data_IF_358172332501
#
_entry.id   IF_358172332501
#
_cell.length_a   1.000
_cell.length_b   1.000
_cell.length_c   1.000
_cell.angle_alpha   90.00
_cell.angle_beta   90.00
_cell.angle_gamma   90.00
#
_symmetry.space_group_name_H-M   'P 1'
#
loop_
_entity.id
_entity.type
_entity.pdbx_description
1 polymer ?
#
# COMPACT_ATOMS: atom_id res chain seq x y z
N UNK A 1 -18.59 1.07 7.13
CA UNK A 1 -20.18 2.19 7.11
C UNK A 1 -20.16 1.21 5.35
N UNK A 2 -21.71 0.99 5.21
CA UNK A 2 -22.15 0.74 3.87
C UNK A 2 -22.68 1.92 3.03
N UNK A 3 -22.73 1.92 2.42
CA UNK A 3 -22.66 2.31 0.88
C UNK A 3 -24.75 2.79 0.75
N UNK A 4 -25.07 3.70 0.66
CA UNK A 4 -26.50 4.02 0.20
C UNK A 4 -27.21 2.67 -0.05
N UNK A 5 -28.51 2.22 0.08
CA UNK A 5 -29.71 1.08 -0.32
C UNK A 5 -29.61 1.63 -1.80
N UNK A 6 -29.91 0.96 -2.66
CA UNK A 6 -30.07 0.79 -4.21
C UNK A 6 -31.76 1.07 -4.15
N UNK A 7 -32.72 0.53 -3.49
CA UNK A 7 -33.78 0.22 -3.52
C UNK A 7 -34.39 1.91 -2.99
N UNK A 8 -33.77 2.32 -2.31
CA UNK A 8 -34.13 3.78 -1.90
C UNK A 8 -33.33 4.95 -2.22
N UNK A 9 -32.52 4.62 -2.57
CA UNK A 9 -31.64 6.04 -3.35
C UNK A 9 -30.54 5.32 -4.51
N UNK A 10 -31.95 4.86 -5.18
CA UNK A 10 -31.51 3.66 -6.85
C UNK A 10 -30.71 5.11 -7.08
N UNK A 11 -29.61 4.98 -7.85
CA UNK A 11 -28.89 5.87 -8.99
C UNK A 11 -27.87 7.16 -8.41
N UNK A 12 -28.17 7.51 -7.22
CA UNK A 12 -27.63 8.31 -6.29
C UNK A 12 -25.95 8.74 -6.32
N UNK A 13 -25.42 6.96 -6.04
CA UNK A 13 -24.23 6.77 -6.59
C UNK A 13 -23.71 6.00 -7.98
N UNK A 14 -23.35 6.78 -9.19
CA UNK A 14 -22.81 6.29 -10.16
C UNK A 14 -21.76 5.38 -10.55
N UNK A 15 -20.78 4.97 -9.99
CA UNK A 15 -19.71 4.12 -9.74
C UNK A 15 -19.32 4.19 -8.02
N UNK A 16 -18.52 3.29 -7.90
CA UNK A 16 -17.53 3.19 -6.69
C UNK A 16 -16.66 2.28 -7.09
N UNK A 17 -15.19 2.35 -7.06
CA UNK A 17 -13.87 1.82 -7.18
C UNK A 17 -13.78 1.47 -5.96
N UNK A 18 -13.24 0.63 -5.20
CA UNK A 18 -12.43 0.68 -3.79
C UNK A 18 -11.26 -0.37 -4.32
N UNK A 19 -10.12 -0.08 -4.05
CA UNK A 19 -9.24 -0.44 -4.33
C UNK A 19 -8.38 -0.91 -3.18
N UNK A 20 -7.88 -2.17 -2.74
CA UNK A 20 -7.55 -2.97 -1.35
C UNK A 20 -6.84 -3.73 -1.27
N UNK A 21 -6.01 -3.27 0.19
CA UNK A 21 -4.29 -4.14 0.40
C UNK A 21 -4.88 -5.44 0.70
N UNK A 22 -4.03 -5.96 -0.18
CA UNK A 22 -3.76 -7.72 -0.20
C UNK A 22 -2.83 -8.52 1.15
N UNK A 23 -2.05 -6.97 1.96
CA UNK A 23 -1.10 -7.84 2.86
C UNK A 23 -1.22 -6.89 4.08
N UNK A 24 -1.54 -5.97 4.35
CA UNK A 24 -1.66 -5.39 5.50
C UNK A 24 -2.86 -5.77 6.68
N UNK A 25 -2.12 -6.16 8.11
CA UNK A 25 -2.51 -6.99 8.78
C UNK A 25 -2.45 -6.15 10.47
N UNK A 26 -1.96 -4.88 10.33
CA UNK A 26 -1.92 -4.19 11.45
C UNK A 26 -3.55 -4.00 12.07
N UNK A 27 -3.70 -4.18 13.59
CA UNK A 27 -4.76 -4.29 14.61
C UNK A 27 -5.51 -3.02 13.86
N UNK A 28 -4.67 -1.80 13.66
CA UNK A 28 -5.37 -0.31 13.60
C UNK A 28 -5.37 0.05 12.13
N UNK A 29 -5.62 -0.88 11.36
CA UNK A 29 -6.25 -0.21 10.07
C UNK A 29 -6.47 -1.68 9.41
N UNK A 30 -7.69 -1.95 10.31
CA UNK A 30 -8.84 -2.67 9.41
C UNK A 30 -9.52 -2.07 8.11
N UNK A 31 -9.89 -3.11 7.22
CA UNK A 31 -10.86 -2.79 6.38
C UNK A 31 -11.55 -2.79 5.99
N UNK A 32 -12.39 -1.78 5.69
CA UNK A 32 -14.02 -1.69 5.78
C UNK A 32 -14.53 -1.86 4.35
N UNK A 33 -14.60 -3.48 3.87
CA UNK A 33 -15.60 -3.84 2.79
C UNK A 33 -16.41 -2.93 2.21
N UNK A 34 -16.95 -2.68 0.73
CA UNK A 34 -17.83 -1.98 0.20
C UNK A 34 -19.22 -3.14 0.06
N UNK A 35 -18.50 -4.47 0.71
CA UNK A 35 -19.74 -5.77 0.56
C UNK A 35 -20.84 -5.26 1.88
N UNK A 36 -22.21 -5.13 1.24
CA UNK A 36 -22.77 -4.66 2.34
C UNK A 36 -23.45 -6.10 3.29
N UNK A 37 -24.14 -6.16 4.79
CA UNK A 37 -24.09 -7.56 5.03
C UNK A 37 -24.90 -8.50 4.59
N UNK A 38 -25.58 -8.10 3.48
CA UNK A 38 -26.64 -9.31 2.88
C UNK A 38 -25.42 -10.09 2.25
N UNK A 39 -23.80 -9.91 2.26
CA UNK A 39 -23.03 -10.97 1.31
C UNK A 39 -22.85 -9.77 0.21
N UNK A 40 -23.90 -9.20 -0.36
CA UNK A 40 -23.48 -8.40 -1.82
C UNK A 40 -22.82 -7.22 -1.95
N UNK A 41 -22.28 -7.26 -3.17
CA UNK A 41 -21.97 -5.66 -3.67
C UNK A 41 -22.71 -5.39 -4.06
N UNK A 42 -23.17 -3.74 -3.86
CA UNK A 42 -23.35 -2.87 -4.54
C UNK A 42 -23.44 -2.92 -6.04
N UNK A 43 -24.42 -2.85 -7.05
CA UNK A 43 -24.08 -2.66 -8.27
C UNK A 43 -23.23 -1.63 -9.17
N UNK A 44 -23.11 -0.75 -8.45
CA UNK A 44 -22.54 0.59 -8.80
C UNK A 44 -20.80 0.53 -8.28
N UNK A 45 -20.68 -0.74 -7.62
CA UNK A 45 -19.35 -1.02 -6.53
C UNK A 45 -18.91 -1.90 -7.29
N UNK A 46 -17.34 -1.82 -7.41
CA UNK A 46 -16.47 -2.92 -7.53
C UNK A 46 -15.12 -2.69 -6.82
N UNK A 47 -14.97 -3.69 -5.94
CA UNK A 47 -13.83 -3.94 -4.93
C UNK A 47 -12.61 -5.03 -5.86
N UNK A 48 -11.70 -4.11 -5.19
CA UNK A 48 -10.18 -4.41 -6.33
C UNK A 48 -8.91 -4.96 -5.17
N UNK A 49 -8.40 -6.38 -5.02
CA UNK A 49 -7.40 -6.47 -4.36
C UNK A 49 -6.37 -6.35 -5.00
N UNK A 50 -5.35 -5.79 -4.11
CA UNK A 50 -4.10 -5.50 -4.50
C UNK A 50 -2.66 -5.93 -4.14
N UNK A 51 -1.92 -6.38 -4.29
CA UNK A 51 -0.55 -6.54 -3.33
C UNK A 51 -0.06 -4.75 -2.84
N UNK A 52 0.60 -5.63 -2.04
CA UNK A 52 1.19 -4.28 -1.20
C UNK A 52 0.31 -4.16 0.89
N UNK A 53 0.61 -3.53 1.33
CA UNK A 53 0.48 -2.65 2.34
C UNK A 53 -0.36 -1.98 2.52
N UNK A 54 -1.37 -1.26 3.28
CA UNK A 54 -1.93 0.08 3.18
C UNK A 54 -1.50 0.82 2.28
N UNK A 55 -0.33 1.82 2.10
CA UNK A 55 0.29 2.19 1.65
C UNK A 55 1.02 2.69 -0.14
N UNK A 56 1.40 1.36 0.17
CA UNK A 56 1.60 0.30 -1.14
C UNK A 56 0.16 0.47 -1.95
N UNK A 57 -0.92 0.69 -1.41
CA UNK A 57 -2.09 1.18 -2.18
C UNK A 57 -2.50 2.36 -2.41
N UNK A 58 -2.44 3.07 -1.52
CA UNK A 58 -3.39 4.51 -1.17
C UNK A 58 -1.85 5.61 -1.93
N UNK A 59 -0.79 4.85 -1.53
CA UNK A 59 0.84 5.81 -1.97
C UNK A 59 0.98 6.79 -0.78
N UNK A 60 1.80 7.20 -0.67
CA UNK A 60 2.33 8.06 0.30
C UNK A 60 3.68 7.73 1.14
N UNK A 61 4.49 6.60 0.54
CA UNK A 61 5.92 6.30 0.70
C UNK A 61 6.75 6.79 -0.29
N UNK A 62 7.55 7.69 0.23
CA UNK A 62 8.83 8.16 -0.82
C UNK A 62 9.91 7.26 -1.54
N UNK A 63 10.16 7.10 -2.68
CA UNK A 63 11.51 7.01 -3.10
C UNK A 63 12.76 6.40 -1.77
N UNK A 64 12.42 4.88 -1.98
CA UNK A 64 13.89 4.36 -0.90
C UNK A 64 13.52 4.02 0.45
N UNK A 65 12.24 4.64 1.04
CA UNK A 65 11.58 4.31 2.30
C UNK A 65 11.62 2.70 2.39
N UNK A 66 12.24 2.31 3.68
CA UNK A 66 12.85 1.08 3.85
C UNK A 66 13.57 0.33 2.87
N UNK A 67 14.09 0.77 2.09
CA UNK A 67 15.17 0.43 1.15
C UNK A 67 15.43 0.19 -0.29
N UNK A 68 13.31 0.40 -0.31
CA UNK A 68 12.69 -0.10 -1.12
C UNK A 68 11.95 0.89 -2.48
N UNK A 69 11.41 0.93 -3.70
CA UNK A 69 11.71 1.60 -4.60
C UNK A 69 12.72 2.53 -4.70
N UNK A 70 14.33 2.09 -4.70
CA UNK A 70 15.31 2.99 -5.16
C UNK A 70 15.12 4.06 -6.44
N UNK A 71 14.95 4.87 -6.55
CA UNK A 71 14.72 5.41 -7.85
C UNK A 71 14.85 6.85 -7.30
N UNK A 72 15.05 8.08 -8.59
CA UNK A 72 15.22 9.18 -8.94
C UNK A 72 14.07 9.56 -8.93
N UNK A 73 12.81 8.72 -9.16
CA UNK A 73 11.23 9.09 -9.77
C UNK A 73 10.09 7.80 -8.82
N UNK A 74 9.25 8.12 -8.48
CA UNK A 74 7.99 6.99 -8.09
C UNK A 74 7.54 5.82 -8.97
N UNK A 75 8.40 5.99 -9.99
CA UNK A 75 7.66 4.40 -11.14
C UNK A 75 8.66 3.50 -10.63
N UNK A 76 8.78 3.18 -9.62
CA UNK A 76 9.06 1.55 -9.01
C UNK A 76 8.23 1.39 -7.42
N UNK A 77 7.11 2.37 -7.24
CA UNK A 77 6.37 2.50 -6.05
C UNK A 77 5.34 1.96 -6.62
N UNK A 78 4.71 0.48 -5.58
CA UNK A 78 3.56 -0.28 -6.13
C UNK A 78 2.36 0.48 -6.56
N UNK A 79 2.48 1.74 -5.56
CA UNK A 79 1.06 2.47 -5.43
C UNK A 79 1.01 3.22 -6.98
N UNK A 80 1.97 3.40 -7.81
CA UNK A 80 1.80 3.57 -9.41
C UNK A 80 1.23 2.90 -10.20
N UNK A 81 0.49 1.90 -9.55
CA UNK A 81 -0.44 0.48 -10.72
C UNK A 81 -1.25 1.10 -10.06
N UNK A 82 -1.53 0.90 -8.76
CA UNK A 82 -2.88 1.24 -8.27
C UNK A 82 -3.80 2.86 -8.61
N UNK A 83 -2.42 3.60 -8.77
CA UNK A 83 -2.73 5.73 -9.43
C UNK A 83 -3.52 5.17 -10.39
N UNK A 84 -2.82 4.22 -11.77
CA UNK A 84 -3.42 4.36 -12.52
C UNK A 84 -4.98 3.76 -13.20
N UNK A 85 -4.76 2.56 -12.10
CA UNK A 85 -6.48 1.94 -12.33
C UNK A 85 -7.08 2.71 -11.76
N UNK A 86 -6.95 3.96 -10.94
CA UNK A 86 -7.80 4.73 -10.17
C UNK A 86 -8.42 6.30 -11.12
N UNK A 87 -6.73 6.50 -12.18
CA UNK A 87 -7.12 7.09 -12.89
C UNK A 87 -7.76 7.06 -13.43
N UNK A 88 -8.12 5.56 -14.50
CA UNK A 88 -8.65 5.38 -15.36
C UNK A 88 -10.01 4.87 -15.48
N UNK A 89 -10.39 4.58 -13.92
CA UNK A 89 -11.49 4.54 -13.59
C UNK A 89 -12.13 5.84 -13.30
N UNK A 90 -11.68 6.83 -13.08
CA UNK A 90 -12.21 7.75 -12.80
C UNK A 90 -12.76 8.85 -14.01
N UNK A 91 -11.33 8.83 -15.07
CA UNK A 91 -11.46 9.31 -16.29
C UNK A 91 -12.32 8.87 -16.94
N UNK A 92 -12.29 7.44 -17.09
CA UNK A 92 -13.78 6.62 -17.83
C UNK A 92 -15.41 7.10 -17.37
N UNK A 93 -15.68 7.62 -16.23
CA UNK A 93 -16.14 7.74 -14.88
C UNK A 93 -16.34 9.79 -15.74
N UNK A 94 -15.81 10.23 -16.28
CA UNK A 94 -16.35 11.18 -16.59
C UNK A 94 -15.51 12.66 -15.60
N UNK A 95 -14.65 12.44 -14.83
CA UNK A 95 -14.07 13.35 -13.80
C UNK A 95 -13.18 13.96 -14.98
N UNK A 96 -13.12 15.05 -14.46
CA UNK A 96 -12.49 16.31 -15.44
C UNK A 96 -11.01 16.62 -14.98
N UNK A 97 -10.16 15.12 -15.64
CA UNK A 97 -8.99 15.12 -15.08
C UNK A 97 -8.15 15.35 -16.38
N UNK A 98 -6.76 15.95 -16.40
CA UNK A 98 -5.58 16.22 -17.49
C UNK A 98 -5.22 15.32 -17.94
N UNK A 99 -4.90 15.47 -19.21
CA UNK A 99 -4.45 13.96 -20.32
C UNK A 99 -2.94 14.70 -20.47
N UNK A 100 -1.90 13.51 -21.00
CA UNK A 100 -1.00 13.92 -21.95
C UNK A 100 -1.20 14.82 -23.14
N UNK A 101 -0.22 16.05 -23.54
CA UNK A 101 -0.55 16.58 -24.92
C UNK A 101 -0.92 15.90 -26.10
N UNK A 102 -0.15 14.58 -26.10
CA UNK A 102 0.06 13.57 -27.01
C UNK A 102 -1.14 13.15 -27.55
N UNK A 103 -1.60 12.73 -26.22
CA UNK A 103 -3.04 12.03 -26.03
C UNK A 103 -4.65 12.80 -26.32
N UNK A 104 -4.40 14.56 -26.40
CA UNK A 104 -5.74 14.81 -26.84
C UNK A 104 -5.30 14.73 -28.73
N UNK A 105 -6.91 14.64 -29.19
CA UNK A 105 -7.10 15.41 -30.86
C UNK A 105 -6.72 16.46 -30.74
N UNK A 106 -6.30 17.12 -32.19
CA UNK A 106 -5.27 18.18 -32.66
C UNK A 106 -5.74 19.29 -31.96
N UNK A 107 -7.87 19.86 -32.53
CA UNK A 107 -8.56 20.24 -31.77
C UNK A 107 -8.28 21.08 -30.48
N UNK A 108 -7.84 20.51 -29.78
CA UNK A 108 -7.35 20.36 -28.28
C UNK A 108 -5.85 20.84 -27.48
N UNK A 109 -5.58 20.10 -28.40
CA UNK A 109 -4.07 20.75 -28.09
C UNK A 109 -3.59 22.01 -27.45
N UNK A 110 -4.26 22.63 -28.28
CA UNK A 110 -4.06 24.54 -27.34
C UNK A 110 -4.60 24.77 -26.25
N UNK A 111 -5.43 24.00 -26.02
CA UNK A 111 -6.12 24.13 -24.51
C UNK A 111 -5.43 23.76 -23.42
N UNK A 112 -4.44 24.68 -22.65
CA UNK A 112 -3.56 24.14 -21.64
C UNK A 112 -4.35 23.52 -20.44
N UNK A 113 -5.55 24.19 -20.29
CA UNK A 113 -5.77 23.43 -19.12
C UNK A 113 -6.60 21.70 -19.23
N UNK A 114 -6.94 21.67 -20.08
CA UNK A 114 -6.81 20.07 -20.62
C UNK A 114 -5.09 19.14 -20.15
N UNK A 115 -4.12 20.13 -20.51
CA UNK A 115 -2.97 19.03 -20.21
C UNK A 115 -2.86 19.54 -19.06
N UNK A 116 -1.79 18.17 -19.04
CA UNK A 116 -1.06 17.81 -17.64
C UNK A 116 0.42 18.16 -18.21
N UNK A 117 0.90 19.30 -17.22
CA UNK A 117 2.12 20.21 -17.01
C UNK A 117 3.28 18.69 -16.83
N UNK A 118 4.25 18.28 -17.34
CA UNK A 118 5.23 17.67 -17.73
C UNK A 118 5.75 17.23 -15.85
N UNK A 119 5.71 18.16 -15.36
CA UNK A 119 6.79 18.09 -13.48
C UNK A 119 5.17 17.19 -13.56
N UNK A 120 4.13 17.41 -13.63
CA UNK A 120 2.69 16.19 -12.79
C UNK A 120 2.94 15.29 -13.63
N UNK A 121 2.78 15.09 -15.22
CA UNK A 121 3.31 14.06 -16.19
C UNK A 121 4.20 13.05 -15.92
N UNK A 122 5.14 13.30 -15.04
CA UNK A 122 6.09 12.52 -14.67
C UNK A 122 5.93 11.74 -12.94
N UNK A 123 5.40 12.30 -12.51
CA UNK A 123 4.65 11.98 -11.38
C UNK A 123 3.94 10.13 -11.65
N UNK A 124 2.85 10.43 -12.86
CA UNK A 124 2.46 9.49 -13.51
C UNK A 124 3.33 8.14 -14.27
N UNK A 125 4.65 8.41 -13.96
CA UNK A 125 5.33 7.05 -14.49
C UNK A 125 5.28 5.95 -13.76
N UNK A 126 5.55 4.78 -14.41
CA UNK A 126 5.61 3.64 -14.38
C UNK A 126 7.08 3.05 -14.87
N UNK A 127 7.60 1.84 -14.14
CA UNK A 127 8.48 1.18 -14.80
C UNK A 127 8.18 -0.09 -15.20
N UNK A 128 8.74 -0.41 -16.45
CA UNK A 128 8.01 -1.84 -17.05
C UNK A 128 8.59 -3.11 -15.78
N UNK A 129 9.89 -2.48 -15.29
CA UNK A 129 10.28 -3.59 -13.93
C UNK A 129 8.99 -3.91 -13.26
N UNK A 130 8.79 -2.70 -12.83
CA UNK A 130 7.16 -2.98 -11.95
C UNK A 130 6.05 -4.02 -12.16
N UNK A 131 5.84 -3.46 -13.84
CA UNK A 131 4.61 -3.94 -14.59
C UNK A 131 4.60 -5.10 -14.68
N UNK A 132 6.14 -5.75 -14.90
CA UNK A 132 6.77 -6.90 -14.77
C UNK A 132 6.24 -7.78 -13.68
N UNK A 133 6.99 -7.21 -12.44
CA UNK A 133 6.81 -7.88 -11.10
C UNK A 133 5.09 -7.55 -10.61
N UNK A 134 4.64 -6.66 -11.06
CA UNK A 134 3.19 -6.96 -10.38
C UNK A 134 2.42 -7.77 -11.48
N UNK A 135 2.70 -8.12 -12.59
CA UNK A 135 2.06 -8.88 -13.44
C UNK A 135 2.35 -10.59 -12.87
N UNK A 136 3.36 -10.58 -13.00
CA UNK A 136 3.63 -12.04 -12.21
C UNK A 136 3.23 -12.43 -11.26
N UNK A 137 2.56 -11.34 -10.10
CA UNK A 137 2.31 -11.17 -9.07
C UNK A 137 0.49 -12.05 -9.17
N UNK A 138 0.13 -11.18 -10.04
CA UNK A 138 -1.21 -11.69 -10.97
C UNK A 138 -1.01 -12.95 -11.16
N UNK A 139 -0.26 -13.50 -12.43
CA UNK A 139 -0.33 -14.92 -12.74
C UNK A 139 0.02 -16.18 -11.85
N UNK A 140 0.68 -15.86 -10.87
CA UNK A 140 1.49 -16.81 -9.80
C UNK A 140 0.46 -17.05 -8.75
N UNK A 141 -0.09 -15.77 -8.27
CA UNK A 141 -1.28 -16.21 -7.00
C UNK A 141 -2.54 -16.15 -7.20
N UNK A 142 -3.02 -15.09 -7.95
CA UNK A 142 -4.32 -15.12 -8.93
C UNK A 142 -4.69 -16.23 -10.33
N UNK A 143 -3.59 -17.12 -10.77
CA UNK A 143 -4.00 -17.93 -11.75
C UNK A 143 -4.43 -16.87 -12.97
N UNK A 144 -4.28 -15.54 -13.15
CA UNK A 144 -4.64 -14.79 -13.94
C UNK A 144 -3.64 -15.06 -15.20
N UNK A 145 -3.93 -14.60 -16.44
CA UNK A 145 -3.22 -14.37 -17.47
C UNK A 145 -3.00 -13.21 -17.84
N UNK A 146 -1.30 -13.01 -18.23
CA UNK A 146 -0.98 -11.71 -18.86
C UNK A 146 -1.09 -12.14 -20.30
N UNK A 147 -1.97 -11.05 -20.79
CA UNK A 147 -2.11 -11.22 -22.55
C UNK A 147 -0.58 -10.90 -23.43
N UNK A 148 0.04 -11.22 -23.76
CA UNK A 148 1.54 -11.18 -24.45
C UNK A 148 1.02 -10.00 -25.52
N UNK A 149 0.06 -9.77 -26.03
CA UNK A 149 -0.18 -8.86 -26.69
C UNK A 149 -1.30 -8.22 -26.68
N UNK A 150 -1.36 -6.87 -26.78
CA UNK A 150 -2.86 -6.03 -26.46
C UNK A 150 -2.97 -5.55 -28.08
N UNK A 151 -4.40 -5.83 -27.77
CA UNK A 151 -5.19 -4.48 -28.75
C UNK A 151 -4.80 -3.23 -28.34
N UNK A 152 -4.58 -2.33 -29.12
CA UNK A 152 -4.66 -0.93 -28.78
C UNK A 152 -6.04 -0.49 -27.97
N UNK A 153 -7.06 -0.81 -28.58
CA UNK A 153 -8.88 -0.46 -28.13
C UNK A 153 -8.77 -1.32 -26.75
N UNK A 154 -8.67 -2.34 -27.11
CA UNK A 154 -8.79 -3.32 -25.43
C UNK A 154 -7.93 -2.84 -24.26
N UNK A 155 -7.05 -2.01 -24.43
CA UNK A 155 -5.94 -1.86 -23.56
C UNK A 155 -6.32 0.04 -23.18
N UNK A 156 -7.36 0.32 -24.25
CA UNK A 156 -7.90 1.58 -23.43
C UNK A 156 -8.79 1.52 -22.51
N UNK A 157 -9.11 0.13 -22.37
CA UNK A 157 -9.93 -0.21 -21.34
C UNK A 157 -10.06 -1.01 -20.41
N UNK A 158 -9.63 -0.93 -18.95
CA UNK A 158 -9.25 -1.86 -18.13
C UNK A 158 -10.73 -2.63 -17.32
N UNK A 159 -10.51 -3.76 -17.66
CA UNK A 159 -11.98 -4.45 -16.26
C UNK A 159 -11.60 -5.21 -15.58
N UNK A 160 -10.95 -5.45 -14.09
CA UNK A 160 -10.35 -5.74 -13.16
C UNK A 160 -11.00 -7.09 -12.75
N UNK A 161 -10.65 -8.53 -13.53
CA UNK A 161 -11.07 -9.89 -13.64
C UNK A 161 -12.01 -9.69 -11.84
N UNK A 162 -12.76 -10.75 -12.46
CA UNK A 162 -13.51 -11.26 -10.76
C UNK A 162 -12.69 -12.01 -10.29
N UNK A 163 -12.51 -12.30 -9.45
CA UNK A 163 -11.66 -12.67 -8.54
C UNK A 163 -12.12 -14.60 -8.44
N UNK A 164 -11.57 -15.21 -8.37
CA UNK A 164 -12.02 -16.87 -7.80
C UNK A 164 -12.86 -17.36 -6.51
N UNK A 165 -12.67 -16.33 -5.95
CA UNK A 165 -13.19 -16.46 -4.43
C UNK A 165 -13.80 -15.14 -3.82
N UNK A 166 -14.65 -15.58 -2.25
CA UNK A 166 -14.71 -14.06 -1.83
C UNK A 166 -13.33 -13.44 -0.99
N UNK A 167 -13.58 -12.25 -1.05
CA UNK A 167 -12.61 -11.18 -0.52
C UNK A 167 -11.80 -12.26 0.67
N UNK A 168 -12.69 -12.88 1.49
CA UNK A 168 -11.62 -13.39 2.66
C UNK A 168 -10.98 -14.75 2.45
N UNK A 169 -11.18 -15.50 1.31
CA UNK A 169 -10.53 -16.38 0.46
C UNK A 169 -9.46 -15.76 -0.13
N UNK A 170 -9.81 -14.82 -1.05
CA UNK A 170 -8.02 -14.12 -1.14
C UNK A 170 -7.29 -13.48 -0.43
N UNK A 171 -7.98 -12.72 0.67
CA UNK A 171 -6.99 -12.34 1.60
C UNK A 171 -6.02 -13.10 2.04
N UNK A 172 -7.03 -14.31 2.11
CA UNK A 172 -6.29 -15.27 2.95
C UNK A 172 -5.01 -15.93 2.67
N UNK A 173 -5.23 -15.96 0.67
CA UNK A 173 -4.45 -16.22 -0.07
C UNK A 173 -2.88 -15.66 -0.06
N UNK A 174 -3.49 -14.56 -0.34
CA UNK A 174 -2.23 -13.11 -0.06
C UNK A 174 -1.98 -13.16 1.10
N UNK A 175 -2.45 -13.61 1.83
CA UNK A 175 -1.32 -13.84 3.13
C UNK A 175 -0.59 -15.00 3.39
N UNK A 176 -0.68 -16.17 2.93
CA UNK A 176 0.17 -17.12 2.52
C UNK A 176 0.99 -16.68 1.97
N UNK A 177 1.20 -16.04 0.51
CA UNK A 177 2.23 -15.81 0.55
C UNK A 177 3.09 -14.54 0.42
N UNK A 178 2.40 -13.69 1.16
CA UNK A 178 3.96 -12.52 1.83
C UNK A 178 4.26 -13.37 3.40
N UNK A 179 3.66 -13.96 3.88
CA UNK A 179 3.83 -15.37 4.89
C UNK A 179 4.91 -16.35 4.70
N UNK A 180 5.11 -16.46 3.41
CA UNK A 180 5.75 -17.29 2.87
C UNK A 180 7.34 -16.40 2.29
N UNK A 181 6.96 -15.15 1.97
CA UNK A 181 7.79 -14.76 2.06
C UNK A 181 9.29 -14.06 3.54
N UNK A 182 8.48 -14.40 4.78
CA UNK A 182 8.78 -13.89 5.76
C UNK A 182 9.35 -15.07 6.19
N UNK A 183 8.67 -15.93 5.86
CA UNK A 183 9.51 -17.50 6.45
C UNK A 183 11.03 -17.43 6.39
N UNK A 184 11.38 -16.99 4.70
CA UNK A 184 12.83 -17.14 4.36
C UNK A 184 13.59 -15.80 5.14
N UNK A 185 13.06 -14.29 3.91
CA UNK A 185 13.22 -13.15 4.97
C UNK A 185 14.01 -12.78 6.22
N UNK A 186 12.77 -13.38 7.09
CA UNK A 186 12.77 -12.98 8.23
C UNK A 186 13.07 -14.09 9.32
N UNK A 187 12.40 -15.39 9.32
CA UNK A 187 12.65 -16.20 10.68
C UNK A 187 14.18 -17.12 9.53
N UNK A 188 14.47 -17.13 8.71
CA UNK A 188 15.56 -18.04 8.02
C UNK A 188 16.60 -16.46 7.96
N UNK A 189 16.88 -15.39 7.95
CA UNK A 189 17.49 -14.08 8.24
C UNK A 189 18.01 -14.23 7.20
N UNK A 190 17.75 -14.23 5.42
CA UNK A 190 18.03 -14.07 4.41
C UNK A 190 18.13 -12.57 3.91
N UNK A 191 16.84 -11.86 4.90
CA UNK A 191 16.85 -10.71 4.74
C UNK A 191 18.30 -9.93 4.43
N UNK A 192 19.02 -9.97 5.49
CA UNK A 192 20.00 -9.65 6.10
C UNK A 192 21.34 -8.98 4.78
N UNK A 193 20.80 -9.77 3.56
CA UNK A 193 22.12 -10.44 2.53
C UNK A 193 21.75 -9.26 1.30
N UNK A 194 20.33 -8.80 1.78
CA UNK A 194 19.14 -8.86 0.76
C UNK A 194 19.76 -6.74 0.50
N UNK A 195 19.41 -6.35 -1.00
CA UNK A 195 19.66 -5.19 -1.12
C UNK A 195 19.02 -4.23 -0.68
N UNK A 196 17.56 -4.85 -0.69
CA UNK A 196 16.67 -3.42 0.38
C UNK A 196 17.09 -3.41 1.40
N UNK A 197 17.32 -4.57 2.08
CA UNK A 197 17.92 -4.38 3.88
C UNK A 197 19.19 -3.46 4.24
N UNK A 198 20.13 -3.59 3.22
CA UNK A 198 21.19 -2.99 3.05
C UNK A 198 21.33 -1.56 2.83
N UNK A 199 20.17 -1.25 2.00
CA UNK A 199 20.19 0.22 1.46
C UNK A 199 18.95 1.11 2.10
N UNK A 200 17.90 0.43 3.09
CA UNK A 200 17.34 0.90 4.66
C UNK A 200 18.10 1.77 5.02
N UNK A 201 17.31 2.79 5.10
CA UNK A 201 18.08 4.05 6.37
C UNK A 201 18.17 3.91 7.63
N UNK A 202 19.26 3.88 8.27
CA UNK A 202 19.76 3.81 9.71
C UNK A 202 20.15 4.80 10.48
N UNK A 203 19.82 6.30 10.05
CA UNK A 203 20.86 7.00 10.25
C UNK A 203 20.49 7.72 11.95
N UNK A 204 19.28 7.30 12.19
CA UNK A 204 18.62 7.65 13.33
C UNK A 204 18.35 6.30 14.60
N UNK A 205 18.93 5.94 14.07
CA UNK A 205 18.92 4.51 15.54
C UNK A 205 19.43 4.86 16.56
N UNK A 206 20.24 5.35 16.72
CA UNK A 206 20.48 5.92 18.10
C UNK A 206 19.72 6.87 18.72
N UNK A 207 19.50 6.42 20.31
CA UNK A 207 18.36 8.31 20.73
C UNK A 207 19.33 9.33 20.99
N UNK A 208 20.74 9.00 20.73
CA UNK A 208 21.18 10.78 20.79
C UNK A 208 21.01 11.81 19.10
N UNK A 209 21.11 10.84 18.19
CA UNK A 209 21.05 11.29 16.64
C UNK A 209 19.47 11.17 16.59
N UNK A 210 18.63 10.19 17.23
CA UNK A 210 17.04 10.66 16.71
C UNK A 210 16.67 11.86 17.63
N UNK A 211 17.33 11.99 18.41
CA UNK A 211 16.67 13.55 19.12
C UNK A 211 17.14 14.47 18.65
N UNK A 212 18.26 14.54 18.13
CA UNK A 212 19.14 15.99 17.66
C UNK A 212 17.82 16.18 16.06
N UNK A 213 17.34 14.78 15.97
CA UNK A 213 16.87 15.01 14.34
C UNK A 213 15.20 15.86 15.25
N UNK A 214 14.56 15.36 15.46
CA UNK A 214 13.55 15.54 16.54
C UNK A 214 13.72 17.48 16.73
N UNK A 215 14.73 17.69 17.15
CA UNK A 215 15.18 19.23 17.82
C UNK A 215 15.29 19.86 16.44
N UNK A 216 15.63 19.18 15.01
CA UNK A 216 15.46 19.99 14.35
C UNK A 216 14.09 19.99 13.62
N UNK A 217 13.18 19.27 13.22
CA UNK A 217 12.00 19.15 12.73
C UNK A 217 11.29 19.84 13.26
N UNK A 218 11.28 19.89 15.06
CA UNK A 218 10.46 21.35 15.85
C UNK A 218 10.82 22.48 15.58
N UNK A 219 11.92 22.68 15.43
CA UNK A 219 12.44 24.12 15.06
C UNK A 219 12.06 24.43 13.94
N UNK A 220 11.59 23.75 12.89
CA UNK A 220 11.03 23.59 11.16
C UNK A 220 9.36 23.95 11.52
N UNK A 221 8.85 23.12 12.72
CA UNK A 221 7.70 23.37 12.65
C UNK A 221 7.60 24.89 13.75
N UNK A 222 8.12 25.19 14.44
CA UNK A 222 8.64 26.83 14.79
C UNK A 222 8.21 28.03 14.20
N UNK A 223 9.30 27.64 12.88
CA UNK A 223 8.98 28.58 11.95
C UNK A 223 7.72 28.95 10.93
N UNK A 224 6.40 27.21 10.70
CA UNK A 224 6.07 27.22 10.37
C UNK A 224 4.71 27.94 11.07
N UNK A 225 4.85 28.16 12.29
CA UNK A 225 3.82 28.28 13.16
C UNK A 225 4.26 29.84 13.45
N UNK A 226 5.22 30.34 13.54
CA UNK A 226 5.59 32.09 12.99
C UNK A 226 5.13 32.34 11.69
N UNK A 227 4.90 31.46 10.88
CA UNK A 227 4.40 31.88 9.86
C UNK A 227 2.86 31.51 9.52
N UNK A 228 2.67 30.94 10.26
CA UNK A 228 0.81 31.15 10.24
C UNK A 228 0.25 32.54 11.13
N UNK A 229 0.82 32.71 12.54
CA UNK A 229 0.91 33.67 12.96
C UNK A 229 0.91 35.34 12.03
N UNK A 230 1.98 35.13 11.06
CA UNK A 230 1.92 36.23 10.34
C UNK A 230 1.01 35.90 9.23
N UNK A 231 0.67 35.21 8.37
CA UNK A 231 -0.83 35.02 7.81
C UNK A 231 -1.89 35.65 8.16
N UNK A 232 -2.24 35.07 9.48
CA UNK A 232 -3.80 35.26 10.15
C UNK A 232 -3.24 36.99 10.07
N UNK A 233 -2.12 37.55 10.40
CA UNK A 233 -2.20 38.49 11.10
C UNK A 233 -2.40 40.15 9.42
N UNK A 234 -1.87 39.40 8.41
CA UNK A 234 -1.89 40.31 7.26
C UNK A 234 -3.27 40.18 6.59
N UNK A 235 -4.00 38.79 6.76
CA UNK A 235 -5.15 38.79 6.22
C UNK A 235 -6.34 39.41 6.98
N UNK A 236 -7.03 40.33 5.92
CA UNK A 236 -8.19 40.57 5.54
C UNK A 236 -9.24 40.33 6.61
N UNK A 237 -9.99 41.19 7.48
CA UNK A 237 -11.00 40.63 8.15
C UNK A 237 -12.18 39.96 7.30
N UNK A 238 -12.50 40.48 6.41
CA UNK A 238 -13.68 40.26 5.56
C UNK A 238 -13.36 39.22 4.27
N UNK A 239 -12.33 38.48 4.51
CA UNK A 239 -11.78 37.29 3.69
C UNK A 239 -11.40 36.24 4.77
N UNK A 240 -11.32 35.97 5.47
CA UNK A 240 -10.52 34.91 6.76
C UNK A 240 -11.07 33.74 6.39
N UNK A 241 -12.42 33.38 5.44
CA UNK A 241 -12.93 32.19 5.09
C UNK A 241 -12.16 31.77 3.75
N UNK A 242 -11.01 32.84 3.01
CA UNK A 242 -10.04 32.71 2.24
C UNK A 242 -9.08 31.88 2.76
N UNK A 243 -8.39 32.17 4.05
CA UNK A 243 -7.34 32.15 4.35
C UNK A 243 -6.83 30.42 4.64
N UNK A 244 -6.42 29.81 3.62
CA UNK A 244 -5.21 28.69 3.69
C UNK A 244 -4.19 29.32 4.48
N UNK A 245 -3.80 28.33 5.73
CA UNK A 245 -2.45 27.95 6.52
C UNK A 245 -1.56 27.23 6.16
N UNK A 246 0.09 27.87 5.56
CA UNK A 246 1.00 27.26 5.54
C UNK A 246 0.53 25.80 5.92
N UNK A 247 1.13 24.54 5.19
CA UNK A 247 0.60 22.71 5.72
C UNK A 247 2.42 22.78 7.20
N UNK A 248 1.85 22.13 8.02
CA UNK A 248 2.46 21.52 8.99
C UNK A 248 4.16 21.11 8.49
N UNK A 249 5.05 20.61 9.32
CA UNK A 249 5.70 20.01 8.79
C UNK A 249 5.46 18.31 9.14
N UNK A 250 5.73 17.07 8.88
CA UNK A 250 5.37 16.34 9.26
C UNK A 250 5.82 15.61 10.70
N UNK A 251 4.73 14.71 11.10
CA UNK A 251 5.08 14.52 12.36
C UNK A 251 6.59 13.40 12.66
N UNK A 252 7.34 13.75 13.63
CA UNK A 252 8.26 13.48 13.41
C UNK A 252 8.85 11.74 13.40
N UNK A 253 9.32 11.38 12.12
CA UNK A 253 9.17 9.76 12.53
C UNK A 253 10.76 9.42 12.15
N UNK A 254 11.56 9.17 12.87
CA UNK A 254 13.09 8.94 13.37
C UNK A 254 13.38 8.02 11.63
N UNK A 255 14.12 7.53 10.61
CA UNK A 255 15.02 7.32 10.16
C UNK A 255 15.85 6.23 10.45
N UNK A 256 15.30 5.32 10.91
CA UNK A 256 15.41 3.97 11.43
C UNK A 256 15.11 2.64 10.97
N UNK A 257 14.71 3.22 9.52
CA UNK A 257 13.81 1.59 8.88
C UNK A 257 14.88 0.01 9.12
N UNK A 258 16.11 0.44 9.13
CA UNK A 258 16.79 -1.32 9.18
C UNK A 258 16.77 -1.12 10.80
N UNK A 259 16.54 -0.42 11.52
CA UNK A 259 16.29 -1.09 12.78
C UNK A 259 14.81 -1.13 12.67
N UNK A 260 13.96 -0.87 12.58
CA UNK A 260 12.01 -1.53 12.68
C UNK A 260 12.41 -2.61 11.73
N UNK A 261 12.75 -2.87 10.53
CA UNK A 261 12.50 -3.69 9.89
C UNK A 261 13.23 -5.29 10.49
N UNK A 262 15.12 -4.60 11.18
CA UNK A 262 15.11 -6.33 12.04
C UNK A 262 14.55 -6.65 13.35
N UNK A 263 13.98 -5.40 14.27
CA UNK A 263 12.93 -6.22 15.07
C UNK A 263 11.44 -6.51 14.57
N UNK A 264 11.22 -6.50 13.40
CA UNK A 264 9.99 -6.81 13.04
C UNK A 264 10.43 -8.56 12.36
N UNK A 265 11.39 -8.61 11.72
CA UNK A 265 12.18 -9.66 11.36
C UNK A 265 12.13 -10.66 12.38
N UNK A 266 13.19 -10.78 13.83
CA UNK A 266 12.56 -10.76 15.18
C UNK A 266 11.63 -11.27 15.44
N UNK A 267 10.69 -10.48 15.67
CA UNK A 267 9.21 -10.78 16.25
C UNK A 267 8.38 -11.81 15.09
N UNK A 268 8.76 -11.93 14.64
CA UNK A 268 8.03 -12.64 13.23
C UNK A 268 9.31 -14.16 13.09
N UNK A 269 9.94 -14.04 13.58
CA UNK A 269 10.75 -15.32 13.56
C UNK A 269 10.32 -15.73 15.17
N UNK A 270 10.56 -14.69 16.32
CA UNK A 270 9.87 -16.01 17.28
C UNK A 270 8.97 -16.13 17.65
N UNK A 271 7.90 -15.52 16.72
CA UNK A 271 6.32 -16.15 16.59
C UNK A 271 6.14 -17.03 15.68
N UNK A 272 7.16 -17.54 14.22
CA UNK A 272 7.40 -18.78 13.83
C UNK A 272 7.70 -20.00 14.48
N UNK A 273 8.82 -19.87 15.32
CA UNK A 273 9.31 -20.89 16.10
C UNK A 273 9.09 -21.01 17.51
N UNK A 274 8.61 -20.34 18.08
CA UNK A 274 8.16 -20.42 19.46
C UNK A 274 6.93 -20.54 19.49
N UNK A 275 5.96 -20.62 18.62
CA UNK A 275 4.67 -20.83 18.62
C UNK A 275 3.83 -19.27 19.27
N UNK A 276 2.22 -19.75 18.63
CA UNK A 276 0.81 -18.83 19.23
C UNK A 276 1.35 -17.79 20.82
N UNK A 277 1.27 -16.90 21.33
CA UNK A 277 1.48 -16.34 22.04
C UNK A 277 0.02 -15.85 22.91
N UNK A 278 0.10 -16.59 23.93
CA UNK A 278 -1.45 -16.10 24.21
C UNK A 278 -1.03 -14.43 25.22
N UNK A 279 -1.61 -13.59 25.02
CA UNK A 279 -0.82 -12.63 26.29
C UNK A 279 -1.42 -12.90 27.48
N UNK A 280 -0.86 -12.72 28.42
CA UNK A 280 -0.84 -13.15 29.97
C UNK A 280 -1.70 -12.39 30.45
N UNK A 281 -2.47 -11.39 29.92
CA UNK A 281 -3.30 -9.84 30.59
C UNK A 281 -3.46 -9.24 29.12
N UNK A 282 -5.29 -9.19 29.27
CA UNK A 282 -6.25 -8.70 28.58
C UNK A 282 -5.89 -7.24 28.77
N UNK A 283 -6.05 -7.17 30.30
CA UNK A 283 -6.03 -5.81 30.41
C UNK A 283 -5.38 -4.53 30.08
N UNK A 284 -3.75 -5.15 29.81
CA UNK A 284 -2.44 -4.17 29.49
C UNK A 284 -2.88 -4.23 27.95
N UNK A 285 -3.70 -4.49 27.13
CA UNK A 285 -3.88 -3.98 25.69
C UNK A 285 -4.99 -3.31 25.71
N UNK A 286 -6.14 -3.15 26.87
CA UNK A 286 -7.20 -2.41 26.71
C UNK A 286 -6.68 -0.64 26.77
N UNK A 287 -5.71 -1.03 28.13
CA UNK A 287 -4.98 0.46 28.37
C UNK A 287 -4.02 1.45 27.41
N UNK A 288 -3.18 0.64 26.66
CA UNK A 288 -2.52 1.24 25.35
C UNK A 288 -3.00 2.00 24.20
N UNK A 289 -4.48 1.42 24.27
CA UNK A 289 -5.11 1.78 23.00
C UNK A 289 -6.37 3.02 23.21
N UNK A 290 -6.42 3.95 24.34
CA UNK A 290 -6.94 4.54 24.55
C UNK A 290 -7.37 5.93 24.07
N UNK A 291 -7.60 5.76 22.71
CA UNK A 291 -8.37 7.07 22.11
C UNK A 291 -9.31 6.66 20.98
N UNK A 292 -10.31 5.67 21.07
CA UNK A 292 -11.10 4.84 19.50
C UNK A 292 -12.24 4.98 20.47
N UNK A 293 -13.53 5.34 19.72
CA UNK A 293 -14.55 5.11 20.15
C UNK A 293 -14.98 4.02 20.61
N UNK A 294 -14.80 2.61 19.71
CA UNK A 294 -14.73 1.34 20.04
C UNK A 294 -13.63 0.40 19.65
N UNK A 295 -13.53 -0.37 21.22
CA UNK A 295 -12.20 -1.90 21.01
C UNK A 295 -13.21 -3.06 20.68
N UNK A 296 -12.44 -3.66 20.35
CA UNK A 296 -13.23 -4.69 19.36
C UNK A 296 -11.64 -6.28 20.41
N UNK A 297 -12.65 -7.04 20.92
CA UNK A 297 -11.65 -7.90 21.63
C UNK A 297 -11.41 -9.26 20.40
N UNK A 298 -10.80 -9.69 20.18
CA UNK A 298 -10.61 -10.89 19.41
C UNK A 298 -10.15 -12.45 20.18
N UNK A 299 -11.62 -13.21 19.47
CA UNK A 299 -11.96 -14.47 20.55
C UNK A 299 -10.40 -15.10 19.69
N UNK A 300 -9.80 -15.71 21.51
CA UNK A 300 -8.35 -16.34 21.59
C UNK A 300 -8.29 -18.14 20.38
N UNK A 301 -10.04 -18.62 20.65
CA UNK A 301 -9.99 -19.88 20.05
C UNK A 301 -9.46 -19.72 18.22
N UNK A 302 -10.10 -18.57 17.80
CA UNK A 302 -9.59 -18.32 16.33
C UNK A 302 -8.74 -17.62 16.15
N UNK A 303 -7.89 -17.13 16.94
CA UNK A 303 -6.80 -16.63 16.74
C UNK A 303 -5.89 -17.58 16.56
N UNK A 304 -5.67 -18.65 17.60
CA UNK A 304 -5.22 -19.66 17.32
C UNK A 304 -5.09 -20.68 16.08
N UNK A 305 -6.38 -20.82 15.39
CA UNK A 305 -6.93 -21.61 14.51
C UNK A 305 -5.92 -20.70 13.24
N UNK A 306 -6.46 -19.15 13.09
CA UNK A 306 -5.60 -18.12 12.17
C UNK A 306 -4.16 -18.75 11.84
N UNK A 307 -2.96 -18.37 12.86
CA UNK A 307 -1.77 -18.44 13.37
C UNK A 307 -1.69 -19.94 12.65
N UNK A 308 -1.94 -21.12 13.20
CA UNK A 308 -1.94 -22.41 12.40
C UNK A 308 -1.86 -22.38 10.94
N UNK A 309 -2.84 -22.14 10.35
CA UNK A 309 -2.98 -21.57 9.50
C UNK A 309 -2.40 -21.38 8.29
N UNK A 310 -2.23 -19.98 8.95
CA UNK A 310 -0.85 -18.98 8.16
C UNK A 310 0.29 -19.35 8.10
N UNK A 311 0.54 -20.46 9.29
CA UNK A 311 1.92 -20.64 9.41
C UNK A 311 1.94 -22.15 8.46
N UNK A 312 1.35 -22.81 8.47
CA UNK A 312 1.10 -23.72 7.67
C UNK A 312 0.87 -23.31 5.79
N UNK A 313 0.23 -22.49 5.28
CA UNK A 313 -0.35 -22.47 4.28
C UNK A 313 0.89 -21.43 3.64
N UNK A 314 1.96 -20.51 4.79
CA UNK A 314 2.76 -20.10 4.45
C UNK A 314 4.27 -21.11 4.07
N UNK A 315 4.30 -22.05 4.64
CA UNK A 315 5.62 -23.06 5.04
C UNK A 315 5.59 -23.83 3.01
N UNK A 316 4.04 -24.17 3.03
CA UNK A 316 3.68 -24.66 1.48
C UNK A 316 3.96 -24.05 0.08
N UNK A 317 4.63 -22.33 0.76
CA UNK A 317 4.82 -21.77 -0.28
C UNK A 317 5.82 -21.47 -0.83
N UNK A 318 6.89 -21.81 0.36
CA UNK A 318 8.33 -21.17 1.00
C UNK A 318 8.94 -21.70 -0.45
N UNK A 319 8.56 -23.52 -0.91
CA UNK A 319 9.72 -23.49 -1.89
C UNK A 319 9.52 -22.98 -3.36
N UNK A 320 8.49 -22.55 -3.72
CA UNK A 320 7.82 -21.55 -4.87
C UNK A 320 8.80 -20.83 -4.72
N UNK A 321 8.51 -19.65 -3.56
CA UNK A 321 9.23 -18.92 -3.81
C UNK A 321 11.35 -18.88 -3.17
N UNK A 322 11.45 -19.70 -2.60
CA UNK A 322 13.11 -20.22 -2.63
C UNK A 322 13.23 -21.80 -2.42
N UNK A 323 13.62 -21.93 -4.00
CA UNK A 323 13.80 -22.96 -4.21
C UNK A 323 15.02 -23.51 -4.11
N UNK A 324 15.60 -24.92 -3.35
CA UNK A 324 16.76 -25.80 -2.62
C UNK A 324 17.96 -25.26 -4.03
N UNK A 325 17.57 -24.96 -5.25
CA UNK A 325 18.57 -24.50 -5.57
C UNK A 325 18.94 -23.15 -6.22
N UNK A 326 18.64 -22.25 -5.28
CA UNK A 326 19.16 -21.23 -4.86
C UNK A 326 17.91 -19.75 -5.81
N UNK A 327 17.90 -19.12 -5.36
CA UNK A 327 17.11 -17.68 -5.61
C UNK A 327 17.39 -17.33 -7.36
N UNK A 328 18.99 -17.33 -7.90
CA UNK A 328 18.98 -17.57 -9.38
C UNK A 328 18.20 -18.08 -10.04
N UNK A 329 17.98 -19.26 -9.63
CA UNK A 329 17.36 -20.40 -10.55
C UNK A 329 16.05 -20.23 -10.94
N UNK A 330 15.18 -19.17 -10.61
CA UNK A 330 14.54 -19.01 -10.79
C UNK A 330 13.41 -17.48 -11.06
N UNK A 331 14.82 -16.59 -10.94
CA UNK A 331 14.84 -14.79 -10.71
C UNK A 331 14.23 -14.38 -11.96
N UNK A 332 14.25 -14.71 -13.00
CA UNK A 332 12.85 -14.21 -14.60
C UNK A 332 11.94 -15.18 -14.22
N UNK A 333 11.54 -15.91 -13.58
CA UNK A 333 10.25 -16.67 -13.53
C UNK A 333 9.23 -15.84 -12.65
N UNK A 334 7.36 -16.48 -13.05
CA UNK A 334 7.12 -15.32 -12.01
C UNK A 334 7.19 -15.67 -10.69
N UNK A 335 7.97 -17.05 -9.87
CA UNK A 335 7.82 -16.88 -8.48
C UNK A 335 9.40 -15.87 -8.27
N UNK A 336 10.25 -15.92 -8.97
CA UNK A 336 11.73 -14.78 -8.69
C UNK A 336 10.97 -13.18 -8.74
N UNK A 337 10.15 -13.45 -9.78
CA UNK A 337 9.56 -11.99 -9.63
C UNK A 337 8.59 -11.56 -8.85
N UNK A 338 7.78 -12.10 -8.08
CA UNK A 338 7.08 -12.03 -7.26
C UNK A 338 7.92 -11.58 -5.77
N UNK A 339 8.69 -12.67 -5.67
CA UNK A 339 10.15 -12.38 -4.93
C UNK A 339 10.54 -11.40 -4.24
N UNK A 340 10.88 -10.82 -5.74
CA UNK A 340 11.40 -9.07 -6.20
C UNK A 340 10.50 -8.29 -5.84
N UNK A 341 9.20 -8.53 -6.36
CA UNK A 341 8.13 -7.23 -5.83
C UNK A 341 8.04 -7.65 -4.48
N UNK A 342 7.93 -8.48 -3.44
CA UNK A 342 7.93 -8.67 -2.14
C UNK A 342 9.29 -7.98 -1.45
N UNK A 343 10.16 -7.92 -1.99
CA UNK A 343 11.84 -7.35 -1.14
C UNK A 343 11.74 -5.97 -1.94
N UNK A 344 10.97 -5.65 -2.52
CA UNK A 344 10.83 -4.16 -3.23
C UNK A 344 9.77 -3.07 -3.64
N UNK A 345 8.81 -3.44 -2.67
CA UNK A 345 7.64 -2.59 -2.53
C UNK A 345 7.39 -2.10 -1.19
N UNK A 346 7.52 -0.53 -1.97
CA UNK A 346 7.58 0.38 -0.61
C UNK A 346 6.03 0.45 -0.05
#
# INVERSE_FOLDING_TARGET
>A
MELPDDETYGGLIKKCVHLVSGHEQRLCFPLDSVRRANGKYPPCAIEVVYPGMHSDIGGGYPPGEQGKGNAEHDGHLLSQIVLHDMYSAAFNCGAPLKVPKQALPEKFKSQSWRVIPLDLDSQFFVSEVLSARFNAWRELTLGQTTPKTFDPEAASHYEPPAAGGSLETVIAEQMAWITAWRIDRYARGSMLKTPFYQRATNTEALPAARKAAEVIRDKEQEKVLSARQNQIANQSPDRMDELVLQPGVKDFDPKMDQTQLFDAAKEFGKDYHDGYRIPDNLAQLVLDTVLQPVIFVLNTDDEAQEYRRMKRDGEARVAVLFPDAGEASNAEQPAGLVRALFDDRA
#
